data_IF_874262738911
#
_entry.id   IF_874262738911
#
_cell.length_a   1.000
_cell.length_b   1.000
_cell.length_c   1.000
_cell.angle_alpha   90.00
_cell.angle_beta   90.00
_cell.angle_gamma   90.00
#
_symmetry.space_group_name_H-M   'P 1'
#
loop_
_entity.id
_entity.type
_entity.pdbx_description
1 polymer ?
#
# COMPACT_ATOMS: atom_id res chain seq x y z
N UNK A 1 -6.61 -21.93 31.52
CA UNK A 1 -6.29 -20.82 30.79
C UNK A 1 -7.30 -19.79 31.01
N UNK A 2 -7.64 -18.48 31.08
CA UNK A 2 -8.54 -17.16 30.89
C UNK A 2 -7.75 -16.83 29.18
N UNK A 3 -8.54 -17.27 28.32
CA UNK A 3 -8.10 -16.70 27.02
C UNK A 3 -8.05 -15.08 26.99
N UNK A 4 -7.30 -14.71 26.77
CA UNK A 4 -6.61 -12.95 26.42
C UNK A 4 -7.87 -12.78 25.88
N UNK A 5 -8.18 -11.55 26.04
CA UNK A 5 -9.18 -10.44 25.02
C UNK A 5 -8.63 -10.81 23.87
N UNK A 6 -7.30 -9.91 23.66
CA UNK A 6 -6.42 -9.63 22.60
C UNK A 6 -6.67 -11.17 21.59
N UNK A 7 -5.94 -12.26 22.36
CA UNK A 7 -5.96 -13.64 21.15
C UNK A 7 -7.41 -13.89 20.70
N UNK A 8 -8.35 -13.58 21.46
CA UNK A 8 -9.98 -13.98 21.00
C UNK A 8 -10.26 -12.69 20.09
N UNK A 9 -9.94 -11.74 20.07
CA UNK A 9 -9.47 -10.39 18.79
C UNK A 9 -9.23 -11.27 17.46
N UNK A 10 -7.93 -11.21 17.45
CA UNK A 10 -6.82 -12.26 16.82
C UNK A 10 -7.38 -13.58 16.12
N UNK A 11 -8.04 -14.28 16.77
CA UNK A 11 -8.62 -15.47 16.60
C UNK A 11 -9.96 -15.07 15.80
N UNK A 12 -10.90 -14.04 16.30
CA UNK A 12 -11.63 -13.43 15.03
C UNK A 12 -10.99 -12.52 14.15
N UNK A 13 -10.27 -12.11 14.03
CA UNK A 13 -10.00 -10.71 12.62
C UNK A 13 -8.94 -12.56 11.60
N UNK A 14 -8.70 -13.53 12.28
CA UNK A 14 -8.26 -14.96 11.37
C UNK A 14 -9.31 -15.38 11.06
N UNK A 15 -10.31 -15.53 11.18
CA UNK A 15 -11.16 -16.34 11.00
C UNK A 15 -11.93 -14.99 9.68
N UNK A 16 -12.00 -13.65 9.93
CA UNK A 16 -12.87 -13.16 8.93
C UNK A 16 -12.02 -12.98 7.52
N UNK A 17 -10.45 -13.26 7.93
CA UNK A 17 -9.88 -13.05 6.65
C UNK A 17 -9.80 -14.78 6.22
N UNK A 18 -10.09 -15.72 6.63
CA UNK A 18 -10.11 -16.95 6.07
C UNK A 18 -11.62 -17.43 5.68
N UNK A 19 -12.63 -16.74 5.86
CA UNK A 19 -13.97 -17.10 5.97
C UNK A 19 -14.58 -16.39 4.82
N UNK A 20 -14.29 -14.87 4.60
CA UNK A 20 -14.48 -14.28 3.36
C UNK A 20 -15.63 -13.38 3.95
N UNK A 21 -14.57 -12.16 4.59
CA UNK A 21 -14.89 -10.74 4.94
C UNK A 21 -16.04 -10.65 6.09
N UNK A 22 -16.37 -11.41 6.44
CA UNK A 22 -17.95 -11.48 7.43
C UNK A 22 -17.99 -10.24 8.38
N UNK A 23 -18.50 -8.99 8.36
CA UNK A 23 -18.84 -8.32 9.27
C UNK A 23 -19.20 -8.32 10.72
N UNK A 24 -19.75 -8.96 10.79
CA UNK A 24 -20.18 -9.74 12.03
C UNK A 24 -18.82 -9.94 13.36
N UNK A 25 -18.58 -11.08 12.47
CA UNK A 25 -17.01 -11.69 12.74
C UNK A 25 -15.72 -10.43 13.24
N UNK A 26 -15.88 -9.14 12.34
CA UNK A 26 -14.88 -7.89 12.16
C UNK A 26 -15.45 -7.13 13.56
N UNK A 27 -16.57 -7.18 14.28
CA UNK A 27 -17.04 -6.73 14.85
C UNK A 27 -16.43 -7.43 16.21
N UNK A 28 -16.78 -8.49 16.48
CA UNK A 28 -16.51 -9.20 17.44
C UNK A 28 -14.96 -9.45 17.95
N UNK A 29 -13.89 -8.72 16.93
CA UNK A 29 -12.62 -8.69 16.84
C UNK A 29 -12.44 -7.58 17.74
N UNK A 30 -13.03 -6.38 17.10
CA UNK A 30 -13.22 -4.83 17.35
C UNK A 30 -13.73 -5.47 19.28
N UNK A 31 -14.83 -5.65 19.46
CA UNK A 31 -14.99 -5.66 20.91
C UNK A 31 -13.75 -6.04 21.86
N UNK A 32 -13.32 -7.15 21.55
CA UNK A 32 -12.39 -8.21 22.29
C UNK A 32 -10.92 -7.04 22.18
N UNK A 33 -10.88 -6.47 21.13
CA UNK A 33 -9.99 -5.10 21.29
C UNK A 33 -9.91 -4.20 22.15
N UNK A 34 -11.02 -3.20 21.91
CA UNK A 34 -11.59 -2.81 22.65
C UNK A 34 -11.07 -2.74 24.52
N UNK A 35 -11.67 -4.04 24.47
CA UNK A 35 -11.72 -4.89 25.95
C UNK A 35 -9.60 -4.89 26.56
N UNK A 36 -8.87 -5.42 25.44
CA UNK A 36 -7.54 -5.30 25.47
C UNK A 36 -6.97 -4.27 25.67
N UNK A 37 -7.53 -3.40 25.15
CA UNK A 37 -6.73 -1.45 25.08
C UNK A 37 -7.15 -1.12 26.43
N UNK A 38 -8.54 -1.42 27.03
CA UNK A 38 -9.20 -0.58 28.39
C UNK A 38 -8.02 -1.61 29.36
N UNK A 39 -7.66 -2.74 29.36
CA UNK A 39 -6.49 -3.50 29.94
C UNK A 39 -5.41 -2.95 30.25
N UNK A 40 -4.82 -2.45 29.16
CA UNK A 40 -3.94 -1.86 28.51
C UNK A 40 -3.48 -1.08 27.72
N UNK A 41 -3.60 -0.08 27.95
CA UNK A 41 -3.97 1.35 27.36
C UNK A 41 -2.64 1.59 26.09
N UNK A 42 -1.46 1.30 26.92
CA UNK A 42 -0.09 1.92 26.48
C UNK A 42 0.60 0.66 25.58
N UNK A 43 -0.12 -0.10 25.35
CA UNK A 43 0.30 -1.07 24.31
C UNK A 43 -0.03 -1.17 23.07
N UNK A 44 1.16 -1.07 22.48
CA UNK A 44 0.88 -0.30 20.85
C UNK A 44 0.20 -1.36 19.99
N UNK A 45 0.41 -2.42 20.49
CA UNK A 45 0.00 -3.93 19.32
C UNK A 45 -1.54 -4.06 19.34
N UNK A 46 -2.43 -3.00 20.76
CA UNK A 46 -3.76 -3.89 21.05
C UNK A 46 -4.39 -2.47 19.74
N UNK A 47 -3.61 -1.47 20.36
CA UNK A 47 -4.41 -0.48 19.35
C UNK A 47 -3.72 -0.29 17.92
N UNK A 48 -2.90 -0.99 17.02
CA UNK A 48 -3.17 -1.03 16.00
C UNK A 48 -3.97 -2.35 15.60
N UNK A 49 -4.15 -2.91 16.27
CA UNK A 49 -4.90 -4.09 15.89
C UNK A 49 -6.66 -3.64 15.67
N UNK A 50 -6.87 -2.78 17.01
CA UNK A 50 -8.10 -2.16 16.69
C UNK A 50 -7.86 -1.35 16.02
N UNK A 51 -6.89 -0.27 15.66
CA UNK A 51 -7.61 0.87 14.16
C UNK A 51 -7.24 -0.64 12.81
N UNK A 52 -6.62 -1.20 12.56
CA UNK A 52 -6.98 -2.05 11.81
C UNK A 52 -8.10 -3.03 11.53
N UNK A 53 -8.65 -3.53 12.51
CA UNK A 53 -9.96 -3.59 12.28
C UNK A 53 -11.06 -2.56 12.23
N UNK A 54 -11.02 -1.29 12.78
CA UNK A 54 -11.79 -0.64 12.32
C UNK A 54 -11.71 -0.65 10.86
N UNK A 55 -10.71 -0.33 10.29
CA UNK A 55 -10.17 0.35 8.61
C UNK A 55 -10.94 -0.80 7.75
N UNK A 56 -10.78 -2.14 8.05
CA UNK A 56 -11.04 -3.30 7.48
C UNK A 56 -12.84 -3.05 7.66
N UNK A 57 -13.37 -2.55 8.34
CA UNK A 57 -14.49 -2.41 8.54
C UNK A 57 -15.25 -0.43 7.97
N UNK A 58 -14.23 -0.02 7.44
CA UNK A 58 -14.23 1.16 6.55
C UNK A 58 -14.82 2.71 7.48
N UNK A 59 -14.06 1.98 8.87
CA UNK A 59 -14.79 3.10 10.11
C UNK A 59 -13.09 4.09 10.33
N UNK A 60 -12.97 4.89 8.85
CA UNK A 60 -11.94 5.46 8.64
C UNK A 60 -11.39 6.64 9.55
N UNK A 61 -12.26 7.21 10.33
CA UNK A 61 -12.04 7.97 11.49
C UNK A 61 -11.36 7.49 12.61
N UNK A 62 -11.90 6.37 13.03
CA UNK A 62 -11.89 5.54 14.32
C UNK A 62 -10.50 4.80 14.29
N UNK A 63 -10.36 4.13 12.98
CA UNK A 63 -9.15 3.74 12.41
C UNK A 63 -7.70 4.82 12.50
N UNK A 64 -8.22 5.92 12.21
CA UNK A 64 -6.88 7.39 12.04
C UNK A 64 -6.71 7.55 13.55
N UNK A 65 -7.87 7.49 14.56
CA UNK A 65 -7.59 7.91 15.97
C UNK A 65 -6.54 6.94 16.61
N UNK A 66 -6.96 5.23 15.87
CA UNK A 66 -6.33 4.77 16.87
C UNK A 66 -4.75 3.93 16.30
N UNK A 67 -4.55 4.52 15.02
CA UNK A 67 -3.32 5.04 14.33
C UNK A 67 -2.62 6.08 15.01
N UNK A 68 -3.36 7.14 15.27
CA UNK A 68 -2.30 8.27 15.71
C UNK A 68 -1.37 7.73 17.32
N UNK A 69 -2.76 6.99 18.28
CA UNK A 69 -2.02 6.26 19.49
C UNK A 69 -1.00 5.83 19.03
N UNK A 70 -0.76 5.01 18.04
CA UNK A 70 0.55 4.46 17.61
C UNK A 70 1.60 4.72 17.15
N UNK A 71 0.94 5.59 16.66
CA UNK A 71 2.59 6.43 16.31
C UNK A 71 2.88 7.61 17.01
N UNK A 72 1.88 8.10 18.41
CA UNK A 72 2.45 8.65 19.48
C UNK A 72 3.19 7.54 20.50
N UNK A 73 3.09 6.01 20.32
CA UNK A 73 3.36 5.02 21.80
C UNK A 73 4.56 4.32 20.96
N UNK A 74 4.52 4.41 19.60
CA UNK A 74 5.56 4.12 18.74
C UNK A 74 6.17 4.74 17.59
N UNK A 75 6.66 6.01 18.12
CA UNK A 75 6.91 6.92 16.73
C UNK A 75 8.33 6.28 16.15
N UNK A 76 7.67 6.43 14.39
CA UNK A 76 8.72 5.70 13.36
C UNK A 76 10.22 5.99 14.08
N UNK A 77 11.14 5.33 13.37
CA UNK A 77 12.66 6.03 13.44
C UNK A 77 12.76 7.06 12.65
N UNK A 78 13.61 7.85 12.96
CA UNK A 78 14.11 8.86 12.21
C UNK A 78 14.82 8.57 11.04
N UNK A 79 14.64 8.34 9.87
CA UNK A 79 15.65 7.84 8.60
C UNK A 79 16.82 8.53 8.94
N UNK A 80 17.95 7.74 8.59
CA UNK A 80 19.20 8.07 8.65
C UNK A 80 19.49 8.98 7.22
N UNK A 81 20.33 10.05 7.42
CA UNK A 81 20.78 10.55 6.16
C UNK A 81 21.03 9.54 5.28
N UNK A 82 21.82 8.91 5.23
CA UNK A 82 21.55 7.17 4.04
C UNK A 82 20.72 6.77 3.53
N UNK A 83 19.33 6.55 4.51
CA UNK A 83 18.18 6.50 3.98
C UNK A 83 18.15 7.58 3.27
N UNK A 84 17.71 8.41 3.57
CA UNK A 84 16.89 9.79 3.29
C UNK A 84 17.69 10.13 1.95
N UNK A 85 19.04 10.08 1.36
CA UNK A 85 19.53 9.95 0.54
C UNK A 85 19.68 8.83 -0.65
N UNK A 86 19.08 7.75 0.13
CA UNK A 86 18.60 6.33 -0.77
C UNK A 86 17.51 6.91 -1.51
N UNK A 87 16.47 7.04 -0.36
CA UNK A 87 15.05 7.35 -1.15
C UNK A 87 15.09 8.37 -2.23
N UNK A 88 15.51 9.78 -1.88
CA UNK A 88 16.11 10.74 -3.35
C UNK A 88 16.89 10.02 -4.21
N UNK A 89 17.65 9.19 -4.48
CA UNK A 89 18.21 8.65 -5.34
C UNK A 89 17.61 8.14 -6.55
N UNK A 90 16.60 6.80 -5.36
CA UNK A 90 15.42 5.71 -6.64
C UNK A 90 14.44 6.35 -6.41
N UNK A 91 13.96 7.46 -6.29
CA UNK A 91 12.15 8.33 -5.62
C UNK A 91 11.89 8.16 -7.73
N UNK A 92 11.17 7.89 -8.18
CA UNK A 92 10.61 7.81 -9.39
C UNK A 92 10.09 9.21 -9.70
N UNK A 93 10.32 9.24 -10.59
CA UNK A 93 10.08 10.38 -11.56
C UNK A 93 8.17 10.49 -11.98
N UNK A 94 6.80 11.33 -11.46
CA UNK A 94 6.12 11.09 -11.74
C UNK A 94 5.25 11.76 -13.12
N UNK A 95 4.66 11.27 -14.11
CA UNK A 95 3.74 12.04 -15.20
C UNK A 95 2.82 11.78 -15.33
N UNK A 96 2.19 12.99 -14.56
CA UNK A 96 0.33 13.17 -14.92
C UNK A 96 0.18 13.10 -16.17
N UNK A 97 -1.15 12.01 -16.34
CA UNK A 97 -1.89 12.81 -17.17
C UNK A 97 -2.56 14.28 -17.38
N UNK A 98 -2.59 15.12 -18.33
CA UNK A 98 -2.41 16.81 -18.00
C UNK A 98 -4.03 16.54 -18.48
N UNK A 99 -5.25 15.80 -18.75
CA UNK A 99 -6.45 15.44 -18.80
C UNK A 99 -6.60 15.33 -17.60
N UNK A 100 -6.65 14.54 -16.67
CA UNK A 100 -6.98 13.82 -15.53
C UNK A 100 -5.85 13.90 -14.14
N UNK A 101 -5.54 15.42 -13.57
CA UNK A 101 -4.55 15.43 -12.88
C UNK A 101 -5.26 15.83 -11.44
N UNK A 102 -4.87 15.17 -10.51
CA UNK A 102 -4.94 15.09 -9.26
C UNK A 102 -3.32 15.11 -8.71
N UNK A 103 -4.20 16.28 -6.94
CA UNK A 103 -3.03 16.87 -6.61
C UNK A 103 -2.52 15.81 -5.90
N UNK A 104 -0.86 15.76 -5.70
CA UNK A 104 -0.25 14.80 -4.69
C UNK A 104 -0.30 15.73 -3.64
N UNK A 105 -0.95 15.11 -2.93
CA UNK A 105 -1.33 15.65 -1.17
C UNK A 105 -0.32 14.98 -0.52
N UNK A 106 0.46 14.00 -0.19
CA UNK A 106 1.61 13.43 0.69
C UNK A 106 2.48 12.17 -0.16
N UNK A 107 3.56 11.75 0.62
CA UNK A 107 4.60 10.82 -0.20
C UNK A 107 5.37 10.58 1.34
N UNK A 108 5.26 8.65 1.31
CA UNK A 108 5.65 8.24 2.54
C UNK A 108 6.71 6.99 1.47
N UNK A 109 7.74 7.23 1.63
CA UNK A 109 9.07 6.25 1.22
C UNK A 109 9.39 5.18 2.36
N UNK A 110 9.22 4.06 2.36
CA UNK A 110 9.17 3.05 3.37
C UNK A 110 10.03 2.37 2.44
N UNK A 111 11.64 1.88 3.41
CA UNK A 111 12.53 1.10 2.94
C UNK A 111 12.30 -0.34 3.58
N UNK A 112 12.42 -1.69 2.69
CA UNK A 112 12.42 -2.36 3.35
C UNK A 112 13.54 -3.12 3.65
N UNK A 113 13.43 -3.12 5.27
CA UNK A 113 14.82 -4.01 6.29
C UNK A 113 15.41 -4.93 5.63
N UNK A 114 15.16 -6.05 5.11
CA UNK A 114 16.01 -6.70 4.26
C UNK A 114 16.33 -6.81 2.71
N UNK A 115 15.33 -6.54 2.13
CA UNK A 115 15.64 -6.25 0.91
C UNK A 115 16.01 -5.18 0.25
N UNK A 116 16.52 -5.06 -0.90
CA UNK A 116 16.84 -3.51 -1.30
C UNK A 116 15.93 -3.20 -2.39
N UNK A 117 14.80 -2.79 -1.97
CA UNK A 117 13.40 -2.27 -1.87
C UNK A 117 12.87 -0.94 -1.44
N UNK A 118 12.52 -0.05 -2.07
CA UNK A 118 12.01 0.83 -1.51
C UNK A 118 10.24 0.94 -2.03
N UNK A 119 9.22 1.34 -1.11
CA UNK A 119 8.10 1.33 -1.65
C UNK A 119 8.13 3.04 -1.53
N UNK A 120 7.45 3.25 -2.41
CA UNK A 120 6.74 5.05 -2.48
C UNK A 120 4.89 4.83 -2.25
N UNK A 121 4.86 5.00 -0.85
CA UNK A 121 3.33 5.56 -0.90
C UNK A 121 3.27 6.82 -1.34
N UNK A 122 1.94 6.67 -2.33
CA UNK A 122 1.68 8.05 -3.01
C UNK A 122 0.34 8.34 -2.48
N UNK A 123 -0.33 9.82 -2.15
CA UNK A 123 -1.29 9.95 -1.61
C UNK A 123 -2.33 10.87 -2.59
N UNK A 124 -2.88 10.55 -2.65
CA UNK A 124 -3.44 11.21 -4.15
C UNK A 124 -4.67 12.26 -3.27
N UNK A 125 -5.20 13.49 -3.98
CA UNK A 125 -6.96 14.12 -3.94
C UNK A 125 -7.72 13.20 -4.25
N UNK A 126 -8.51 12.85 -3.81
CA UNK A 126 -9.22 11.77 -3.49
C UNK A 126 -10.36 12.48 -5.14
N UNK A 127 -10.92 11.10 -5.62
CA UNK A 127 -12.11 11.51 -6.72
C UNK A 127 -12.86 12.23 -6.34
N UNK A 128 -13.95 13.22 -7.04
CA UNK A 128 -14.79 14.10 -6.01
C UNK A 128 -16.11 13.41 -6.19
N UNK A 129 -15.82 12.00 -7.34
CA UNK A 129 -17.14 11.55 -7.47
C UNK A 129 -17.86 10.17 -6.94
N UNK A 130 -16.90 10.00 -5.79
CA UNK A 130 -17.46 9.17 -4.74
C UNK A 130 -17.83 9.46 -3.59
N UNK A 131 -18.49 10.88 -3.35
CA UNK A 131 -18.77 11.77 -1.92
C UNK A 131 -19.71 10.01 -0.83
N UNK A 132 -19.02 9.56 0.25
CA UNK A 132 -19.71 8.49 0.76
C UNK A 132 -18.69 7.45 1.49
N UNK A 133 -17.49 7.33 0.32
CA UNK A 133 -16.72 6.34 1.09
C UNK A 133 -15.99 6.39 2.30
N UNK A 134 -15.91 8.00 2.58
CA UNK A 134 -15.04 8.47 3.65
C UNK A 134 -13.35 8.21 3.35
N UNK A 135 -13.13 7.86 2.51
CA UNK A 135 -11.26 8.13 1.92
C UNK A 135 -11.38 9.25 1.91
N UNK A 136 -9.87 9.45 2.70
CA UNK A 136 -9.21 11.18 2.69
C UNK A 136 -8.33 11.16 1.50
N UNK A 137 -8.09 10.07 0.43
CA UNK A 137 -7.43 10.18 -0.47
C UNK A 137 -7.34 9.27 -1.29
N UNK A 138 -7.06 9.33 -2.70
CA UNK A 138 -6.58 7.86 -3.49
C UNK A 138 -5.25 7.43 -3.30
N UNK A 139 -4.79 6.30 -2.78
CA UNK A 139 -4.01 5.34 -2.66
C UNK A 139 -2.52 4.72 -3.77
N UNK A 140 -1.92 4.87 -3.93
CA UNK A 140 -1.29 4.24 -4.94
C UNK A 140 0.71 4.02 -4.31
N UNK A 141 0.75 2.88 -4.38
CA UNK A 141 2.13 2.30 -4.09
C UNK A 141 2.67 2.07 -5.59
N UNK A 142 4.54 2.40 -5.39
CA UNK A 142 5.54 1.99 -6.62
C UNK A 142 6.34 1.35 -5.98
N UNK A 143 7.14 0.36 -5.88
CA UNK A 143 8.41 -0.50 -5.60
C UNK A 143 9.44 -0.30 -6.43
N UNK A 144 10.50 -0.21 -6.27
CA UNK A 144 11.75 0.26 -6.89
C UNK A 144 12.81 -0.77 -6.14
N UNK A 145 13.34 -1.73 -6.80
CA UNK A 145 14.35 -2.68 -6.47
C UNK A 145 15.46 -1.74 -7.36
N UNK A 146 16.59 -2.18 -5.74
CA UNK A 146 17.80 -1.85 -6.66
C UNK A 146 18.94 -3.03 -6.43
N UNK A 147 20.05 -2.26 -6.81
CA UNK A 147 21.66 -2.82 -6.26
C UNK A 147 22.73 -1.77 -5.57
N UNK A 148 22.64 -2.21 -4.47
CA UNK A 148 23.42 -1.10 -3.68
C UNK A 148 24.94 -0.71 -4.00
N UNK A 149 25.37 -1.84 -4.31
CA UNK A 149 26.76 -1.71 -5.04
C UNK A 149 27.06 -1.15 -6.11
N UNK A 150 26.26 -1.72 -7.21
CA UNK A 150 26.56 -0.76 -8.65
C UNK A 150 25.35 0.65 -8.64
N UNK A 151 24.81 0.54 -7.21
CA UNK A 151 24.31 1.91 -7.46
C UNK A 151 22.87 1.93 -8.97
N UNK A 152 22.33 0.95 -9.43
CA UNK A 152 21.91 1.21 -10.00
C UNK A 152 19.60 0.15 -9.74
N UNK A 153 18.75 0.50 -10.54
CA UNK A 153 17.52 0.32 -9.89
C UNK A 153 17.38 -1.03 -11.27
N UNK A 154 17.30 -2.29 -10.43
CA UNK A 154 16.59 -3.56 -10.93
C UNK A 154 15.44 -3.95 -11.15
N UNK A 155 14.39 -3.64 -10.89
CA UNK A 155 12.96 -3.47 -10.39
C UNK A 155 12.77 -2.55 -10.39
N UNK A 156 11.06 -2.06 -10.90
CA UNK A 156 10.19 -1.02 -11.14
C UNK A 156 8.99 -2.42 -11.11
N UNK A 157 8.34 -2.02 -10.23
CA UNK A 157 6.74 -2.44 -9.56
C UNK A 157 5.77 -1.42 -9.60
N UNK A 158 4.94 -1.67 -10.12
CA UNK A 158 3.17 -0.98 -9.61
C UNK A 158 2.35 -1.59 -9.39
N UNK A 159 1.08 -1.38 -8.19
CA UNK A 159 -0.26 -2.33 -8.16
C UNK A 159 -1.09 -1.48 -9.02
N UNK A 160 -1.80 -2.52 -9.87
CA UNK A 160 -2.86 -1.87 -10.24
C UNK A 160 -3.99 -3.01 -10.36
N UNK A 161 -5.15 -2.66 -9.91
CA UNK A 161 -6.37 -3.87 -10.17
C UNK A 161 -6.28 -5.36 -9.39
N UNK A 162 -5.18 -5.45 -8.01
CA UNK A 162 -4.84 -6.33 -7.97
C UNK A 162 -3.83 -7.42 -8.72
N UNK A 163 -3.27 -6.72 -9.11
CA UNK A 163 -2.05 -6.69 -10.12
C UNK A 163 -0.90 -6.24 -9.66
N UNK A 164 0.35 -6.82 -9.89
CA UNK A 164 1.63 -6.19 -9.68
C UNK A 164 2.05 -6.07 -11.16
N UNK A 165 2.42 -4.82 -11.59
CA UNK A 165 2.79 -4.66 -13.02
C UNK A 165 4.57 -4.32 -13.21
N UNK A 166 5.47 -4.76 -14.06
CA UNK A 166 6.60 -4.55 -14.25
C UNK A 166 6.50 -4.69 -15.83
N UNK A 167 8.12 -3.65 -16.29
CA UNK A 167 8.41 -4.12 -17.56
C UNK A 167 10.29 -4.07 -17.30
N UNK A 168 11.28 -4.88 -18.26
CA UNK A 168 12.30 -4.54 -18.37
C UNK A 168 12.46 -3.02 -19.33
N UNK A 169 11.55 -2.16 -19.97
CA UNK A 169 11.57 -0.90 -20.40
C UNK A 169 11.81 0.30 -19.11
N UNK A 170 10.77 -0.58 -18.09
CA UNK A 170 10.63 0.89 -16.76
C UNK A 170 12.55 0.82 -16.39
N UNK A 171 12.86 -0.60 -16.40
CA UNK A 171 14.26 -0.52 -15.33
C UNK A 171 15.60 0.19 -16.47
N UNK A 172 15.40 0.04 -17.72
CA UNK A 172 16.30 0.45 -18.75
C UNK A 172 15.87 1.91 -18.77
N UNK A 173 14.72 2.33 -18.72
CA UNK A 173 14.57 4.24 -18.73
C UNK A 173 14.82 4.52 -17.23
N UNK A 174 14.86 3.83 -16.44
CA UNK A 174 15.27 3.86 -14.80
C UNK A 174 16.86 4.68 -15.01
N UNK A 175 17.31 3.55 -15.72
CA UNK A 175 19.07 3.57 -15.87
C UNK A 175 19.10 4.76 -17.00
N UNK A 176 18.82 5.06 -18.16
CA UNK A 176 18.85 6.58 -18.87
C UNK A 176 18.82 7.83 -17.97
N UNK A 177 18.01 7.33 -17.06
CA UNK A 177 17.42 8.49 -16.16
C UNK A 177 17.59 8.71 -14.69
N UNK A 178 19.10 8.84 -14.10
CA UNK A 178 19.94 8.84 -13.16
C UNK A 178 19.17 7.68 -12.24
N UNK A 179 18.93 5.97 -12.90
CA UNK A 179 17.64 5.59 -11.65
C UNK A 179 16.91 5.95 -11.32
N UNK A 180 16.09 6.98 -11.71
CA UNK A 180 14.71 7.76 -11.55
C UNK A 180 13.97 6.98 -12.29
N UNK A 181 13.04 6.04 -12.13
CA UNK A 181 12.36 4.78 -13.29
C UNK A 181 10.74 6.24 -13.07
N UNK A 182 10.35 5.98 -14.46
CA UNK A 182 9.16 6.94 -14.79
C UNK A 182 8.30 5.95 -14.73
N UNK A 183 7.25 6.58 -13.76
CA UNK A 183 5.54 6.13 -14.13
C UNK A 183 4.60 7.54 -13.77
N UNK A 184 3.89 6.60 -15.04
CA UNK A 184 3.05 7.17 -15.78
C UNK A 184 1.56 7.16 -14.65
N UNK A 185 0.41 8.16 -14.61
CA UNK A 185 -0.36 8.23 -13.65
C UNK A 185 -1.61 8.49 -14.27
N UNK A 186 -2.57 7.68 -14.65
CA UNK A 186 -3.50 7.54 -15.63
C UNK A 186 -4.90 7.45 -15.05
N UNK A 187 -5.54 8.77 -14.40
CA UNK A 187 -6.63 8.14 -13.48
C UNK A 187 -7.69 7.92 -14.31
N UNK A 188 -9.10 8.01 -13.91
CA UNK A 188 -10.50 7.95 -14.51
C UNK A 188 -10.48 6.09 -15.41
N UNK A 189 -9.58 5.29 -15.30
CA UNK A 189 -9.44 3.67 -15.20
C UNK A 189 -7.79 3.33 -14.84
N UNK A 190 -7.16 4.01 -14.75
CA UNK A 190 -5.66 3.31 -14.88
C UNK A 190 -4.31 4.11 -13.89
N UNK A 191 -4.48 3.41 -12.38
CA UNK A 191 -3.55 3.52 -11.37
C UNK A 191 -1.69 4.14 -11.91
N UNK A 192 -1.19 3.49 -10.94
CA UNK A 192 0.18 4.14 -10.64
C UNK A 192 0.85 2.78 -11.99
N UNK A 193 1.34 3.50 -13.31
CA UNK A 193 2.07 2.45 -14.61
C UNK A 193 3.06 2.96 -14.66
N UNK A 194 4.17 1.75 -15.18
CA UNK A 194 5.47 1.42 -15.44
C UNK A 194 5.78 1.92 -16.66
N UNK A 195 6.75 2.67 -17.27
CA UNK A 195 7.19 3.03 -18.48
C UNK A 195 6.99 1.79 -19.41
N UNK A 196 6.35 2.14 -21.02
CA UNK A 196 5.72 1.23 -21.58
C UNK A 196 4.51 0.18 -20.97
N UNK A 197 3.48 0.09 -19.71
CA UNK A 197 2.51 -1.03 -19.25
C UNK A 197 1.90 -0.62 -20.80
N UNK A 198 1.66 -0.79 -21.36
CA UNK A 198 1.18 -0.67 -22.76
C UNK A 198 0.51 -1.67 -23.66
N UNK A 199 2.22 -2.27 -23.53
CA UNK A 199 2.99 -3.40 -23.94
C UNK A 199 2.48 -4.41 -23.10
N UNK A 200 1.92 -4.32 -22.01
CA UNK A 200 1.73 -5.60 -21.59
C UNK A 200 0.09 -5.83 -21.52
N UNK A 201 -0.07 -7.08 -21.99
CA UNK A 201 -0.89 -7.92 -22.18
C UNK A 201 -1.37 -8.57 -20.99
N UNK A 202 -2.91 -8.00 -20.90
CA UNK A 202 -3.38 -8.71 -19.61
C UNK A 202 -3.16 -10.38 -18.98
N UNK A 203 -1.68 -10.72 -18.66
CA UNK A 203 -1.87 -11.90 -18.38
C UNK A 203 -0.88 -11.36 -16.47
N UNK A 204 -1.75 -11.30 -15.68
CA UNK A 204 -0.84 -11.05 -14.39
C UNK A 204 -0.26 -11.99 -13.87
N UNK A 205 0.75 -10.94 -13.52
CA UNK A 205 2.02 -12.17 -12.47
C UNK A 205 1.51 -12.15 -10.88
N UNK A 206 0.33 -13.25 -10.34
CA UNK A 206 0.32 -13.44 -9.23
C UNK A 206 1.57 -14.51 -8.72
N UNK A 207 2.51 -13.50 -8.38
CA UNK A 207 3.12 -15.18 -6.98
C UNK A 207 2.74 -14.97 -5.65
N UNK A 208 1.48 -15.89 -6.12
CA UNK A 208 0.63 -16.26 -5.15
C UNK A 208 0.79 -17.89 -5.34
N UNK A 209 1.49 -18.53 -5.48
CA UNK A 209 1.99 -20.10 -5.79
C UNK A 209 1.24 -20.67 -6.47
N UNK A 210 1.44 -20.57 -8.26
CA UNK A 210 0.93 -21.51 -8.85
C UNK A 210 -0.20 -21.39 -9.80
N UNK A 211 -1.21 -20.36 -9.62
CA UNK A 211 -2.37 -20.03 -10.79
C UNK A 211 -2.01 -18.67 -11.52
N UNK A 212 -2.47 -19.00 -12.45
CA UNK A 212 -2.57 -17.63 -13.51
C UNK A 212 -4.14 -17.54 -13.95
N UNK A 213 -4.68 -15.99 -13.96
CA UNK A 213 -6.32 -15.88 -13.83
C UNK A 213 -5.71 -15.27 -15.14
N UNK A 214 -6.61 -15.56 -16.15
CA UNK A 214 -6.49 -14.99 -17.17
C UNK A 214 -7.97 -13.72 -16.79
N UNK A 215 -7.37 -12.05 -17.18
CA UNK A 215 -8.20 -11.17 -17.02
C UNK A 215 -8.55 -10.62 -18.52
N UNK A 216 -9.67 -10.70 -19.18
CA UNK A 216 -10.35 -9.68 -19.93
C UNK A 216 -9.96 -8.65 -20.22
N UNK A 217 -9.81 -8.83 -22.05
CA UNK A 217 -9.30 -7.21 -22.60
C UNK A 217 -9.33 -6.04 -21.88
N UNK A 218 -8.28 -5.23 -21.99
CA UNK A 218 -8.35 -3.88 -20.68
C UNK A 218 -9.46 -2.92 -21.69
N UNK A 219 -9.49 -3.07 -23.13
CA UNK A 219 -10.72 -1.94 -23.71
C UNK A 219 -12.31 -3.22 -23.73
N UNK A 220 -11.97 -4.42 -22.91
CA UNK A 220 -13.21 -4.48 -22.77
C UNK A 220 -13.93 -4.26 -20.97
N UNK A 221 -13.59 -3.97 -20.78
CA UNK A 221 -13.82 -3.32 -19.28
C UNK A 221 -14.37 -2.20 -18.76
N UNK A 222 -14.38 -1.48 -20.17
CA UNK A 222 -14.85 -0.41 -20.05
C UNK A 222 -15.51 0.01 -21.45
#
# INVERSE_FOLDING_TARGET
MVENYFEKGEKYRETYEAHGRNLLILNKAIENYKKAVKLNPDNVLYHYRLGYAYHLMRRLMEASSEYEIVLKLDPPQTPSEEFFKLSLKYAPRIFLNPKEYFKLKDLVAVIHPIKPIIAYNLFWEDDIDYPGDNDPSDHEVVWIEFNKSKGKVTGVYTYFHQVILSTEEAVKGADLHDQRARINVEWGGHGSLPLRWEKLHPEAIFEKIGKRIKIKNMAQRY
#
